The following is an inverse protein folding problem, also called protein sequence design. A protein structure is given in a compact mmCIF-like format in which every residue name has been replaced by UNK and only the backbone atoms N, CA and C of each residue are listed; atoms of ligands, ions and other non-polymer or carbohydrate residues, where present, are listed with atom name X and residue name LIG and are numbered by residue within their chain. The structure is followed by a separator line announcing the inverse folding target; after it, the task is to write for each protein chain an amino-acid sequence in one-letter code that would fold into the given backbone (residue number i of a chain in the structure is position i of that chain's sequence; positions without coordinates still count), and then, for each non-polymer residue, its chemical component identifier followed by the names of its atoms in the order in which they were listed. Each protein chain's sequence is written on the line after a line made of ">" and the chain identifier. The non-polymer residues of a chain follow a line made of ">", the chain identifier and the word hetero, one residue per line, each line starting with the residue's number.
data_IF_547513705953
#
_entry.id   IF_547513705953
#
_cell.length_a   1.000
_cell.length_b   1.000
_cell.length_c   1.000
_cell.angle_alpha   90.00
_cell.angle_beta   90.00
_cell.angle_gamma   90.00
#
_symmetry.space_group_name_H-M   'P 1'
#
loop_
_entity.id
_entity.type
_entity.pdbx_description
1 polymer ?
#
# COMPACT_ATOMS: atom_id res chain seq x y z
N UNK A 1 3.60 -8.13 -12.23
CA UNK A 1 4.58 -8.38 -10.87
C UNK A 1 3.48 -7.67 -9.89
N UNK A 2 3.65 -8.55 -8.86
CA UNK A 2 2.80 -8.40 -7.69
C UNK A 2 3.34 -7.89 -6.66
N UNK A 3 2.89 -6.71 -5.86
CA UNK A 3 4.17 -5.97 -5.29
C UNK A 3 3.04 -6.38 -3.79
N UNK A 4 3.85 -6.92 -2.62
CA UNK A 4 3.65 -7.24 -1.88
C UNK A 4 3.32 -5.49 -0.61
N UNK A 5 2.24 -5.68 -0.13
CA UNK A 5 1.39 -4.42 0.60
C UNK A 5 1.44 -4.82 2.02
N UNK A 6 2.21 -4.23 3.32
CA UNK A 6 1.79 -4.26 4.49
C UNK A 6 1.31 -3.25 5.22
N UNK A 7 0.36 -3.09 5.58
CA UNK A 7 -0.16 -1.85 6.14
C UNK A 7 -0.21 -2.34 7.53
N UNK A 8 0.85 -1.30 8.35
CA UNK A 8 1.28 -1.70 9.85
C UNK A 8 0.65 -0.34 10.37
N UNK A 9 -0.19 -0.76 11.71
CA UNK A 9 -0.22 0.16 12.77
C UNK A 9 0.76 -0.66 13.62
N UNK A 10 0.83 0.50 14.66
CA UNK A 10 1.56 1.07 15.93
C UNK A 10 1.35 -1.19 16.99
N UNK A 11 -0.01 -1.44 16.82
CA UNK A 11 -0.44 -2.30 17.70
C UNK A 11 -0.55 -3.24 16.73
N UNK A 12 -0.79 -3.42 15.68
CA UNK A 12 -0.69 -4.34 14.60
C UNK A 12 -1.02 -4.64 13.51
N UNK A 13 -0.92 -5.71 12.51
CA UNK A 13 -0.76 -5.65 11.08
C UNK A 13 -1.86 -5.73 10.69
N UNK A 14 -3.04 -4.45 9.62
CA UNK A 14 -4.32 -4.02 9.18
C UNK A 14 -4.61 -5.57 7.81
N UNK A 15 -3.02 -5.32 6.90
CA UNK A 15 -3.70 -5.73 6.13
C UNK A 15 -2.28 -6.06 5.63
N UNK A 16 -1.95 -6.95 5.09
CA UNK A 16 -1.02 -7.83 3.89
C UNK A 16 -1.14 -8.07 3.12
N UNK A 17 -1.32 -7.63 1.75
CA UNK A 17 -2.08 -8.04 0.82
C UNK A 17 -0.94 -7.64 -0.67
N UNK A 18 -1.12 -8.70 -1.57
CA UNK A 18 -0.13 -8.39 -3.20
C UNK A 18 -0.97 -7.81 -3.84
N UNK A 19 -1.12 -6.98 -4.01
CA UNK A 19 -1.77 -6.01 -5.07
C UNK A 19 -0.87 -5.25 -6.46
N UNK A 20 -1.20 -5.48 -7.77
CA UNK A 20 -0.71 -4.54 -8.77
C UNK A 20 -0.68 -3.05 -8.53
N UNK A 21 -1.52 -2.74 -8.17
CA UNK A 21 -1.88 -0.89 -8.11
C UNK A 21 -2.30 -1.19 -6.21
N UNK A 22 -1.63 0.35 -5.97
CA UNK A 22 -2.31 0.59 -4.67
C UNK A 22 -1.92 2.29 -4.51
N UNK A 23 -3.45 2.64 -4.23
CA UNK A 23 -3.39 4.24 -4.27
C UNK A 23 -3.72 4.50 -2.72
N UNK A 24 -2.78 5.54 -1.82
CA UNK A 24 -2.53 5.84 -0.79
C UNK A 24 -2.54 7.47 -0.47
N UNK A 25 -3.73 7.65 0.21
CA UNK A 25 -3.77 9.21 0.70
C UNK A 25 -2.72 9.75 1.16
N UNK A 26 -2.06 9.86 0.38
CA UNK A 26 -0.76 11.20 1.02
C UNK A 26 -0.67 12.67 1.52
N UNK A 27 0.46 13.24 1.97
CA UNK A 27 -0.01 14.48 2.66
C UNK A 27 -0.19 15.66 1.61
N UNK A 28 0.27 14.95 0.53
CA UNK A 28 0.05 15.84 -0.68
C UNK A 28 -0.85 15.70 -2.11
N UNK A 29 -1.78 14.35 -1.60
CA UNK A 29 -2.98 13.94 -2.61
C UNK A 29 -2.64 12.31 -2.77
N UNK A 30 -3.80 12.10 -3.50
CA UNK A 30 -3.25 10.97 -3.69
C UNK A 30 -2.12 10.09 -4.42
N UNK A 31 -1.75 9.07 -3.73
CA UNK A 31 -0.15 8.72 -4.71
C UNK A 31 -0.32 7.41 -4.99
N UNK A 32 -0.26 7.21 -5.90
CA UNK A 32 -0.43 5.48 -7.09
C UNK A 32 0.95 5.13 -7.20
N UNK A 33 0.99 3.60 -6.35
CA UNK A 33 2.19 2.85 -6.60
C UNK A 33 1.43 1.53 -7.27
N UNK A 34 2.73 1.30 -8.44
CA UNK A 34 2.59 0.22 -9.64
C UNK A 34 3.90 0.03 -9.68
N UNK A 35 3.73 -1.19 -9.59
CA UNK A 35 4.95 -2.58 -9.69
C UNK A 35 5.41 -2.64 -11.13
N UNK A 36 6.67 -2.43 -11.47
CA UNK A 36 7.34 -1.97 -12.38
C UNK A 36 8.57 -2.95 -13.04
#
# INVERSE_FOLDING_TARGET
>A
MVLNIRVLTPDRIICSTTADEVVLPGLTGQVGILDG
#
